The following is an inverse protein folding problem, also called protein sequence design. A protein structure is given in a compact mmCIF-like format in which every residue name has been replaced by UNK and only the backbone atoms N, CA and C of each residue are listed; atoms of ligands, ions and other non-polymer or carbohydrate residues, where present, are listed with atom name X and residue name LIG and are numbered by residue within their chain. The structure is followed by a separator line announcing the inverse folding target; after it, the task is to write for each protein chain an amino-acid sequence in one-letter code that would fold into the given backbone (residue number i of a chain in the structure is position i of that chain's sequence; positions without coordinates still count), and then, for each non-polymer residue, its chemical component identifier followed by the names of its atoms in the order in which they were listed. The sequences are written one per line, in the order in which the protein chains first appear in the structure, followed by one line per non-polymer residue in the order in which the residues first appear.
data_IF_561296244843
#
_entry.id   IF_561296244843
#
_cell.length_a   1.000
_cell.length_b   1.000
_cell.length_c   1.000
_cell.angle_alpha   90.00
_cell.angle_beta   90.00
_cell.angle_gamma   90.00
#
_symmetry.space_group_name_H-M   'P 1'
#
loop_
_entity.id
_entity.type
_entity.pdbx_description
1 polymer ?
#
# COMPACT_ATOMS: atom_id res chain seq x y z
N UNK A 1 17.70 8.09 27.71
CA UNK A 1 18.59 7.11 28.17
C UNK A 1 19.29 5.94 27.27
N UNK A 2 18.88 5.35 27.04
CA UNK A 2 19.43 4.05 26.15
C UNK A 2 20.50 4.72 25.26
N UNK A 3 21.07 6.05 24.30
CA UNK A 3 21.57 6.65 23.71
C UNK A 3 22.67 6.70 24.21
N UNK A 4 22.65 7.46 25.96
CA UNK A 4 23.45 7.88 26.68
C UNK A 4 23.71 6.83 27.41
N UNK A 5 23.66 5.78 27.97
CA UNK A 5 24.28 4.52 28.29
C UNK A 5 24.51 3.86 27.22
N UNK A 6 24.39 4.09 26.51
CA UNK A 6 25.61 3.11 24.94
C UNK A 6 26.70 4.33 25.16
N UNK A 7 26.51 4.95 25.06
CA UNK A 7 27.78 5.91 24.20
C UNK A 7 28.64 6.17 25.82
N UNK A 8 28.03 6.09 27.23
CA UNK A 8 29.26 5.65 28.26
C UNK A 8 29.66 4.11 28.96
N UNK A 9 29.27 3.35 28.30
CA UNK A 9 29.18 2.19 28.13
C UNK A 9 28.03 1.04 29.34
N UNK A 10 27.15 2.01 29.80
CA UNK A 10 26.85 1.62 30.86
C UNK A 10 25.79 -0.05 30.58
N UNK A 11 25.49 -0.80 31.79
CA UNK A 11 24.81 -1.35 31.27
C UNK A 11 23.33 -1.38 31.37
N UNK A 12 22.42 -2.13 30.44
CA UNK A 12 21.17 -1.89 29.80
C UNK A 12 20.41 -2.67 31.12
N UNK A 13 20.56 -2.40 32.18
CA UNK A 13 19.47 -2.75 33.53
C UNK A 13 17.66 -2.25 32.94
N UNK A 14 16.95 -3.31 32.95
CA UNK A 14 15.37 -3.04 32.68
C UNK A 14 14.80 -4.10 34.20
N UNK A 15 14.44 -3.15 34.94
CA UNK A 15 13.97 -4.12 36.29
C UNK A 15 12.50 -4.36 36.19
N UNK A 16 11.50 -4.04 34.80
CA UNK A 16 10.56 -4.25 35.18
C UNK A 16 9.93 -5.47 34.12
N UNK A 17 9.32 -6.59 34.76
CA UNK A 17 9.18 -7.45 34.37
C UNK A 17 7.87 -7.23 33.10
N UNK A 18 7.80 -8.90 32.34
CA UNK A 18 6.24 -8.57 31.57
C UNK A 18 4.75 -8.48 31.98
N UNK A 19 4.57 -8.84 33.42
CA UNK A 19 3.54 -8.61 34.17
C UNK A 19 3.18 -6.68 34.56
N UNK A 20 4.66 -5.75 34.76
CA UNK A 20 4.61 -4.53 35.13
C UNK A 20 5.14 -4.54 36.34
N UNK A 21 5.40 -5.43 37.09
CA UNK A 21 6.06 -5.67 37.95
C UNK A 21 7.67 -5.60 38.33
N UNK A 22 7.97 -4.70 39.47
CA UNK A 22 9.69 -4.92 39.33
C UNK A 22 10.19 -6.43 39.72
N UNK A 23 11.44 -6.61 38.94
CA UNK A 23 11.86 -7.83 39.68
C UNK A 23 12.10 -7.98 41.11
N UNK A 24 11.78 -9.20 41.40
CA UNK A 24 12.87 -9.43 43.29
C UNK A 24 13.81 -8.76 43.78
N UNK A 25 14.71 -8.41 42.58
CA UNK A 25 16.32 -8.39 42.72
C UNK A 25 16.30 -6.64 43.40
N UNK A 26 15.47 -5.67 43.22
CA UNK A 26 15.44 -4.37 42.86
C UNK A 26 14.93 -4.16 44.53
N UNK A 27 16.01 -3.36 44.99
CA UNK A 27 15.83 -3.47 46.61
C UNK A 27 14.70 -2.46 46.52
N UNK A 28 14.30 -2.82 47.73
CA UNK A 28 12.82 -1.88 48.27
C UNK A 28 11.58 -1.89 47.49
N UNK A 29 11.97 -2.64 46.60
CA UNK A 29 10.47 -2.31 45.26
C UNK A 29 10.06 -3.63 44.78
N UNK A 30 11.14 -4.72 44.94
CA UNK A 30 10.73 -6.30 44.27
C UNK A 30 9.44 -6.46 44.36
N UNK A 31 8.82 -7.02 43.16
CA UNK A 31 7.23 -7.46 43.57
C UNK A 31 6.46 -6.79 43.47
N UNK A 32 6.62 -5.19 43.60
CA UNK A 32 5.64 -4.15 43.37
C UNK A 32 5.02 -3.42 41.88
N UNK A 33 3.95 -3.43 41.69
CA UNK A 33 3.45 -2.91 40.22
C UNK A 33 3.85 -1.62 39.95
N UNK A 34 4.82 -1.46 38.80
CA UNK A 34 5.02 0.04 38.99
C UNK A 34 4.27 1.08 38.73
N UNK A 35 2.76 1.10 38.50
CA UNK A 35 2.09 2.64 38.69
C UNK A 35 1.57 2.32 40.04
N UNK A 36 1.96 1.38 41.19
CA UNK A 36 1.81 1.31 42.34
C UNK A 36 3.12 1.65 43.33
N UNK A 37 4.00 1.19 42.73
CA UNK A 37 4.97 1.74 43.29
C UNK A 37 5.74 3.37 43.25
N UNK A 38 4.60 4.08 42.74
CA UNK A 38 5.22 5.81 42.87
C UNK A 38 5.18 6.13 44.18
N UNK A 39 4.17 6.18 44.66
CA UNK A 39 3.88 6.26 46.09
C UNK A 39 4.82 6.11 47.02
N UNK A 40 4.94 4.44 46.96
CA UNK A 40 6.16 4.02 48.19
C UNK A 40 7.81 4.54 48.06
N UNK A 41 7.77 4.86 46.40
CA UNK A 41 9.49 5.33 46.26
C UNK A 41 9.56 6.64 46.81
N UNK A 42 8.52 7.67 46.72
CA UNK A 42 8.37 9.34 47.75
C UNK A 42 8.61 8.91 48.40
N UNK A 43 7.58 7.85 49.55
CA UNK A 43 8.13 7.67 50.80
C UNK A 43 9.27 7.15 51.03
N UNK A 44 9.89 6.37 50.56
CA UNK A 44 11.59 5.48 50.84
C UNK A 44 12.53 7.15 50.78
N UNK A 45 11.96 8.06 50.00
CA UNK A 45 12.82 8.63 49.16
C UNK A 45 12.73 9.94 50.26
N UNK A 46 11.64 10.29 50.88
CA UNK A 46 11.08 11.28 51.89
C UNK A 46 11.58 10.60 53.25
N UNK A 47 11.80 9.26 54.07
CA UNK A 47 12.57 8.61 54.69
C UNK A 47 14.12 8.77 54.74
N UNK A 48 14.54 8.70 53.72
CA UNK A 48 15.83 8.58 53.39
C UNK A 48 16.56 10.30 53.12
N UNK A 49 15.52 11.57 53.35
CA UNK A 49 16.04 12.76 53.04
C UNK A 49 16.42 13.10 51.58
N UNK A 50 16.00 12.53 50.70
CA UNK A 50 16.65 12.41 49.70
C UNK A 50 15.32 13.07 49.03
N UNK A 51 14.05 13.73 48.97
CA UNK A 51 12.92 13.98 48.32
C UNK A 51 13.05 15.90 48.66
N UNK A 52 13.47 16.61 47.18
CA UNK A 52 13.53 17.51 47.80
C UNK A 52 12.16 18.48 47.86
N UNK A 53 11.05 17.65 46.53
CA UNK A 53 9.83 18.47 46.41
C UNK A 53 9.12 17.20 45.90
N UNK A 54 8.07 16.99 46.00
CA UNK A 54 6.73 16.70 45.35
C UNK A 54 5.36 17.31 44.81
N UNK A 55 5.02 17.38 43.70
CA UNK A 55 4.01 17.86 43.32
C UNK A 55 3.16 16.99 42.21
N UNK A 56 2.26 17.43 41.68
CA UNK A 56 0.94 16.44 40.91
C UNK A 56 1.62 17.51 39.96
N UNK A 57 1.31 17.05 38.71
CA UNK A 57 2.01 17.50 37.08
C UNK A 57 0.71 17.01 36.34
N UNK A 58 0.27 17.84 35.75
CA UNK A 58 -0.60 17.20 34.32
C UNK A 58 0.07 17.89 33.06
N UNK A 59 -0.03 16.17 32.66
CA UNK A 59 0.97 16.48 31.44
C UNK A 59 0.27 15.17 30.49
N UNK A 60 0.72 15.11 29.32
CA UNK A 60 0.21 14.31 28.53
C UNK A 60 1.02 13.18 28.30
N UNK A 61 0.43 11.94 28.50
CA UNK A 61 1.18 10.16 28.64
C UNK A 61 0.33 9.72 27.56
N UNK A 62 1.30 8.64 26.99
CA UNK A 62 1.21 7.94 26.11
C UNK A 62 -0.02 6.62 26.71
N UNK A 63 -0.76 6.20 25.71
CA UNK A 63 -1.77 5.36 26.14
C UNK A 63 -2.03 4.30 25.33
N UNK A 64 -2.33 3.11 25.12
CA UNK A 64 -2.12 1.89 24.21
C UNK A 64 -3.61 2.36 23.53
N UNK A 65 -3.75 1.91 22.31
CA UNK A 65 -4.66 2.54 21.38
C UNK A 65 -5.85 1.85 21.57
N UNK A 66 -5.80 0.50 22.01
CA UNK A 66 -6.60 -0.31 21.69
C UNK A 66 -7.64 -0.37 23.45
N UNK A 67 -6.73 -0.36 24.61
CA UNK A 67 -7.13 -0.78 25.94
C UNK A 67 -7.11 0.85 26.92
N UNK A 68 -6.46 1.54 26.17
CA UNK A 68 -6.88 2.78 26.81
C UNK A 68 -5.95 2.90 28.05
N UNK A 69 -5.20 2.14 28.27
CA UNK A 69 -4.58 2.11 29.52
C UNK A 69 -3.41 2.47 29.37
N UNK A 70 -2.16 3.77 30.08
CA UNK A 70 -1.19 4.19 30.37
C UNK A 70 -0.22 3.05 29.70
N UNK A 71 1.10 3.08 29.01
CA UNK A 71 1.77 2.31 28.57
C UNK A 71 3.26 2.09 29.57
N UNK A 72 4.38 0.98 29.75
CA UNK A 72 5.23 1.40 30.26
C UNK A 72 6.23 0.89 29.33
N UNK A 73 7.58 1.92 29.42
CA UNK A 73 8.78 1.63 28.76
C UNK A 73 9.60 0.88 28.95
N UNK A 74 10.02 -0.38 28.50
CA UNK A 74 10.85 -1.06 29.17
C UNK A 74 11.97 -1.52 28.13
N UNK A 75 13.01 -1.77 28.37
CA UNK A 75 14.36 -2.45 27.59
C UNK A 75 14.25 -4.12 27.57
N UNK A 76 13.96 -4.52 26.04
CA UNK A 76 13.69 -6.17 26.10
C UNK A 76 14.58 -6.45 24.90
N UNK A 77 15.12 -7.51 25.08
CA UNK A 77 15.53 -8.22 23.41
C UNK A 77 14.84 -8.20 22.82
N UNK A 78 15.27 -7.61 21.20
CA UNK A 78 14.65 -7.46 19.93
C UNK A 78 15.26 -7.88 18.71
N UNK A 79 14.91 -8.36 18.02
CA UNK A 79 15.30 -8.86 16.58
C UNK A 79 15.01 -7.60 15.90
N UNK A 80 16.37 -7.29 14.98
CA UNK A 80 16.41 -6.07 14.18
C UNK A 80 16.89 -6.70 12.70
N UNK A 81 16.99 -6.05 11.85
CA UNK A 81 17.64 -6.26 10.50
C UNK A 81 18.46 -4.78 10.64
N UNK A 82 19.87 -5.08 10.44
CA UNK A 82 20.74 -3.58 10.52
C UNK A 82 20.76 -2.81 9.21
N UNK A 83 20.54 -1.65 9.04
CA UNK A 83 20.57 -0.70 7.73
C UNK A 83 21.89 -0.92 7.37
N UNK A 84 22.98 -1.00 8.32
CA UNK A 84 24.25 -0.23 7.70
C UNK A 84 25.23 -1.66 7.54
N UNK A 85 24.76 -2.46 8.29
CA UNK A 85 25.54 -3.81 8.58
C UNK A 85 26.02 -4.88 7.47
N UNK A 86 25.64 -4.76 6.50
CA UNK A 86 25.32 -5.40 4.95
C UNK A 86 24.93 -4.50 4.03
N UNK A 87 25.41 -3.19 4.35
CA UNK A 87 25.45 -1.89 2.96
C UNK A 87 23.62 -1.89 2.54
N UNK A 88 22.62 -2.36 2.99
CA UNK A 88 21.52 -2.42 2.76
C UNK A 88 20.91 -0.85 2.86
N UNK A 89 21.25 0.15 3.35
CA UNK A 89 21.19 1.28 3.29
C UNK A 89 20.98 1.93 1.64
N UNK A 90 22.65 1.58 1.76
CA UNK A 90 23.62 2.29 0.40
C UNK A 90 22.56 1.46 -1.00
N UNK A 91 22.53 0.33 -0.78
CA UNK A 91 21.78 -0.47 -1.71
C UNK A 91 20.64 -0.27 -2.18
N UNK A 92 19.77 0.79 -1.08
CA UNK A 92 18.52 0.50 -1.19
C UNK A 92 18.17 2.10 -1.93
N UNK A 93 19.33 2.94 -1.00
CA UNK A 93 19.08 4.65 -2.34
C UNK A 93 19.36 4.44 -3.26
N UNK A 94 20.13 3.54 -4.17
CA UNK A 94 20.94 2.66 -5.14
C UNK A 94 19.40 2.69 -6.21
N UNK A 95 18.88 1.89 -5.29
CA UNK A 95 18.12 1.65 -5.95
C UNK A 95 16.53 2.12 -6.51
N UNK A 96 16.10 2.80 -5.20
CA UNK A 96 15.38 4.32 -5.79
C UNK A 96 15.55 4.82 -6.41
N UNK A 97 16.62 4.78 -7.50
CA UNK A 97 17.23 5.77 -8.59
C UNK A 97 16.48 4.94 -10.06
N UNK A 98 16.46 3.54 -9.85
CA UNK A 98 16.12 2.93 -11.02
C UNK A 98 14.27 2.34 -10.92
N UNK A 99 13.79 3.11 -10.16
CA UNK A 99 12.22 3.06 -10.01
C UNK A 99 11.82 4.25 -10.75
N UNK A 100 10.82 3.92 -11.71
CA UNK A 100 9.97 5.30 -11.88
C UNK A 100 8.97 5.41 -10.86
N UNK A 101 8.86 6.42 -10.88
CA UNK A 101 8.14 7.25 -9.59
C UNK A 101 7.01 8.21 -10.41
N UNK A 102 5.84 7.93 -9.73
CA UNK A 102 4.63 8.45 -10.51
C UNK A 102 3.36 8.96 -9.11
N UNK A 103 3.51 10.73 -8.76
CA UNK A 103 4.43 11.22 -8.71
C UNK A 103 5.76 11.40 -8.65
N UNK A 104 6.71 11.81 -9.26
CA UNK A 104 8.20 12.05 -9.54
C UNK A 104 8.45 12.45 -7.67
N UNK A 105 7.82 13.27 -6.90
CA UNK A 105 8.09 13.84 -5.88
C UNK A 105 7.76 12.45 -5.00
N UNK A 106 7.29 11.40 -5.29
CA UNK A 106 7.66 10.02 -4.66
C UNK A 106 8.99 8.96 -3.82
N UNK A 107 10.15 10.01 -5.26
CA UNK A 107 11.28 9.70 -4.92
C UNK A 107 11.71 10.22 -3.73
N UNK A 108 11.63 11.78 -3.92
CA UNK A 108 12.44 12.64 -2.64
C UNK A 108 12.35 12.15 -1.35
N UNK A 109 10.84 11.49 -1.18
CA UNK A 109 9.83 11.36 -0.15
C UNK A 109 10.52 9.67 0.29
N UNK A 110 10.64 8.93 -0.51
CA UNK A 110 11.25 7.64 -0.04
C UNK A 110 12.60 7.26 0.53
N UNK A 111 13.39 8.47 -0.35
CA UNK A 111 14.63 8.62 -0.46
C UNK A 111 15.23 8.80 1.16
N UNK A 112 14.48 10.21 1.72
CA UNK A 112 14.86 10.75 2.59
C UNK A 112 14.57 9.80 4.14
N UNK A 113 13.64 9.02 3.76
CA UNK A 113 12.89 8.17 4.89
C UNK A 113 13.90 6.71 4.79
N UNK A 114 14.68 6.31 3.98
CA UNK A 114 15.66 5.32 4.17
C UNK A 114 16.77 6.26 4.48
N UNK A 115 17.36 7.27 3.76
CA UNK A 115 18.49 7.81 4.43
C UNK A 115 18.74 8.02 5.70
N UNK A 116 18.00 8.05 6.29
CA UNK A 116 17.41 8.37 8.36
C UNK A 116 17.11 7.48 8.70
N UNK A 117 16.77 6.45 8.04
CA UNK A 117 16.60 5.32 8.73
C UNK A 117 17.25 4.32 10.08
N UNK A 118 16.66 4.31 11.41
CA UNK A 118 17.55 3.84 12.07
C UNK A 118 17.21 1.69 11.94
N UNK A 119 17.84 1.07 12.51
CA UNK A 119 17.58 -0.37 12.26
C UNK A 119 16.40 -0.83 12.50
N UNK A 120 15.48 -1.85 11.93
CA UNK A 120 14.00 -1.94 11.66
C UNK A 120 14.11 -3.29 12.98
N UNK A 121 13.05 -2.87 13.50
CA UNK A 121 12.50 -3.93 14.74
C UNK A 121 11.97 -4.40 14.24
N UNK A 122 12.39 -6.24 14.21
CA UNK A 122 11.18 -7.42 13.25
C UNK A 122 10.51 -8.03 14.42
N UNK A 123 10.49 -8.02 15.75
CA UNK A 123 9.95 -8.63 16.64
C UNK A 123 9.03 -7.73 16.88
N UNK A 124 7.90 -9.07 17.61
CA UNK A 124 6.78 -8.25 18.01
C UNK A 124 5.78 -9.31 18.81
N UNK A 125 5.75 -8.47 20.12
CA UNK A 125 5.21 -9.12 21.74
C UNK A 125 3.99 -9.47 21.19
N UNK A 126 3.27 -10.30 20.12
CA UNK A 126 1.70 -10.98 20.02
C UNK A 126 1.49 -12.05 19.64
N UNK A 127 0.11 -12.46 20.25
CA UNK A 127 -0.39 -13.77 19.57
C UNK A 127 -0.71 -14.31 18.33
N UNK A 128 -0.87 -12.90 17.38
CA UNK A 128 -1.35 -13.56 16.46
C UNK A 128 -0.07 -13.13 15.15
N UNK A 129 0.55 -13.60 14.35
CA UNK A 129 1.43 -13.63 13.54
C UNK A 129 2.19 -14.39 13.36
N UNK A 130 3.05 -14.45 11.77
CA UNK A 130 4.10 -15.12 11.17
C UNK A 130 5.30 -15.05 12.88
N UNK A 131 5.54 -16.48 13.58
CA UNK A 131 6.62 -16.40 14.36
C UNK A 131 7.86 -16.41 13.83
N UNK A 132 9.47 -15.80 14.60
CA UNK A 132 10.73 -16.11 14.30
C UNK A 132 11.02 -17.31 14.40
N UNK A 133 11.42 -18.15 13.46
CA UNK A 133 11.83 -19.58 13.46
C UNK A 133 13.32 -19.71 14.02
N UNK A 134 13.59 -19.12 15.77
CA UNK A 134 14.63 -19.52 16.27
C UNK A 134 14.49 -20.35 17.66
N UNK A 135 15.56 -20.16 18.02
CA UNK A 135 15.58 -21.07 19.31
C UNK A 135 16.81 -20.60 19.93
N UNK A 136 16.67 -20.60 21.46
CA UNK A 136 17.34 -20.15 22.24
C UNK A 136 17.88 -21.65 23.51
N UNK A 137 18.67 -21.83 23.54
CA UNK A 137 19.49 -22.36 24.33
C UNK A 137 19.23 -22.63 26.11
N UNK A 138 18.51 -23.29 26.75
CA UNK A 138 18.19 -23.10 28.02
C UNK A 138 19.13 -22.84 28.44
N UNK A 139 20.38 -23.64 28.92
CA UNK A 139 21.56 -23.34 29.60
C UNK A 139 22.34 -22.26 29.64
N UNK A 140 22.59 -21.70 28.06
CA UNK A 140 23.62 -21.08 28.00
C UNK A 140 23.22 -19.54 27.42
N UNK A 141 21.32 -19.38 27.22
CA UNK A 141 20.73 -18.58 26.50
C UNK A 141 21.49 -18.19 25.22
N UNK A 142 22.52 -19.43 24.59
CA UNK A 142 22.90 -18.93 23.05
C UNK A 142 21.92 -19.19 21.84
N UNK A 143 21.90 -18.46 20.92
CA UNK A 143 20.39 -18.37 19.78
C UNK A 143 20.94 -19.92 19.47
N UNK A 144 19.78 -20.66 19.03
CA UNK A 144 20.41 -21.66 17.66
C UNK A 144 20.08 -21.40 16.48
N UNK A 145 20.39 -20.96 15.02
CA UNK A 145 19.40 -20.96 14.30
C UNK A 145 20.41 -21.12 12.59
N UNK A 146 20.22 -22.26 11.71
CA UNK A 146 20.82 -23.04 11.01
C UNK A 146 20.33 -22.77 9.98
N UNK A 147 20.93 -22.99 8.84
CA UNK A 147 20.15 -23.66 7.63
C UNK A 147 18.91 -24.79 7.71
N UNK A 148 19.46 -25.51 8.15
CA UNK A 148 18.73 -26.90 9.18
C UNK A 148 17.48 -26.93 9.70
N UNK A 149 17.87 -25.89 10.65
CA UNK A 149 16.82 -25.44 11.37
C UNK A 149 15.66 -24.57 10.76
N UNK A 150 15.96 -23.93 9.62
CA UNK A 150 15.41 -22.87 9.06
C UNK A 150 14.35 -23.66 7.59
N UNK A 151 15.34 -24.68 7.35
CA UNK A 151 14.90 -25.53 5.62
C UNK A 151 13.58 -26.87 6.68
N UNK A 152 13.90 -27.49 7.69
CA UNK A 152 13.23 -27.75 8.70
C UNK A 152 11.80 -27.25 8.86
N UNK A 153 11.96 -25.97 9.08
CA UNK A 153 10.48 -25.08 9.98
C UNK A 153 10.36 -25.14 8.61
N UNK A 154 10.14 -24.75 8.09
CA UNK A 154 10.22 -24.27 6.12
C UNK A 154 9.44 -25.66 5.56
N UNK A 155 9.46 -26.54 5.58
CA UNK A 155 8.70 -27.88 5.52
C UNK A 155 7.42 -27.73 6.48
N UNK A 156 7.61 -27.92 7.35
CA UNK A 156 6.88 -28.11 8.55
C UNK A 156 5.64 -26.49 8.27
N UNK A 157 6.10 -26.25 8.03
CA UNK A 157 5.30 -24.67 7.46
C UNK A 157 4.12 -24.55 6.46
N UNK A 158 5.09 -25.28 5.60
CA UNK A 158 4.26 -25.90 4.14
C UNK A 158 3.71 -26.70 4.25
N UNK A 159 3.78 -27.82 5.00
CA UNK A 159 2.76 -29.07 5.45
C UNK A 159 1.15 -28.63 6.41
N UNK A 160 1.81 -27.83 7.59
CA UNK A 160 0.95 -27.72 8.90
C UNK A 160 0.50 -26.26 8.79
N UNK A 161 1.01 -25.05 8.14
CA UNK A 161 1.06 -23.90 8.72
C UNK A 161 2.00 -23.30 9.15
N UNK A 162 2.09 -22.19 9.63
CA UNK A 162 2.55 -21.53 10.95
C UNK A 162 2.25 -22.03 11.97
N UNK A 163 0.69 -22.32 12.44
CA UNK A 163 0.29 -22.69 13.68
C UNK A 163 0.99 -24.22 14.74
N UNK A 164 2.02 -24.61 13.52
CA UNK A 164 2.70 -25.88 14.07
C UNK A 164 3.89 -25.47 15.06
N UNK A 165 4.13 -23.79 15.46
CA UNK A 165 5.03 -23.70 15.60
C UNK A 165 4.87 -23.33 17.16
N UNK A 166 3.64 -22.83 17.05
CA UNK A 166 2.38 -22.76 18.31
C UNK A 166 2.04 -24.17 19.13
N UNK A 167 1.98 -24.90 18.30
CA UNK A 167 1.28 -26.50 18.65
C UNK A 167 2.16 -27.69 19.29
N UNK A 168 3.67 -27.26 18.64
CA UNK A 168 4.78 -28.28 18.91
C UNK A 168 5.43 -27.43 20.04
N UNK A 169 6.17 -28.77 20.44
CA UNK A 169 7.60 -28.37 21.74
C UNK A 169 8.59 -28.00 20.51
N UNK A 170 9.89 -27.15 21.46
CA UNK A 170 10.66 -27.30 20.65
C UNK A 170 12.20 -28.11 19.97
N UNK A 171 11.62 -29.61 20.71
CA UNK A 171 12.27 -30.97 20.18
C UNK A 171 11.67 -31.53 18.88
N UNK A 172 10.61 -31.69 19.02
CA UNK A 172 9.72 -31.30 17.71
C UNK A 172 10.36 -31.07 16.53
N UNK A 173 10.35 -29.21 16.44
CA UNK A 173 10.67 -28.52 15.54
C UNK A 173 12.41 -28.11 15.19
N UNK A 174 13.09 -28.63 16.00
CA UNK A 174 14.66 -28.59 15.73
C UNK A 174 14.65 -29.92 14.91
N UNK A 175 16.31 -29.81 14.09
CA UNK A 175 16.70 -30.87 13.60
C UNK A 175 17.21 -31.93 14.40
N UNK A 176 17.22 -33.18 13.77
CA UNK A 176 17.75 -34.17 15.11
C UNK A 176 19.06 -34.20 14.93
N UNK A 177 19.42 -34.61 16.34
CA UNK A 177 20.83 -34.43 16.85
C UNK A 177 21.70 -32.98 16.95
N UNK A 178 20.51 -31.96 16.96
CA UNK A 178 20.66 -30.27 17.24
C UNK A 178 21.53 -30.33 18.46
N UNK A 179 22.77 -29.82 18.52
CA UNK A 179 23.51 -29.29 20.00
C UNK A 179 23.89 -27.88 20.06
N UNK A 180 23.58 -27.33 21.18
CA UNK A 180 24.28 -25.88 21.05
C UNK A 180 26.12 -25.67 21.21
N UNK A 181 26.29 -25.06 19.85
CA UNK A 181 27.38 -24.41 19.85
C UNK A 181 28.23 -23.99 20.98
N UNK A 182 27.79 -23.10 21.94
CA UNK A 182 28.68 -22.47 22.90
C UNK A 182 28.59 -23.39 24.45
N UNK A 183 27.77 -24.42 24.27
CA UNK A 183 27.76 -25.38 25.82
C UNK A 183 27.23 -26.48 25.48
N UNK A 184 27.35 -27.31 24.34
CA UNK A 184 26.75 -28.54 23.77
C UNK A 184 25.35 -29.14 24.13
N UNK A 185 24.67 -28.64 24.95
CA UNK A 185 22.96 -28.68 25.12
C UNK A 185 22.32 -28.90 24.30
N UNK A 186 21.69 -30.05 24.16
CA UNK A 186 20.46 -30.49 23.58
C UNK A 186 18.89 -29.51 24.04
N UNK A 187 18.75 -28.84 24.75
CA UNK A 187 17.50 -28.36 25.45
C UNK A 187 17.59 -26.84 24.76
N UNK A 188 16.60 -26.62 24.22
CA UNK A 188 16.15 -26.06 23.58
C UNK A 188 14.67 -25.27 23.85
N UNK A 189 14.42 -23.73 23.88
CA UNK A 189 13.24 -23.37 23.99
C UNK A 189 13.00 -22.26 22.62
N UNK A 190 11.90 -22.24 22.16
CA UNK A 190 11.16 -21.32 21.54
C UNK A 190 10.82 -20.25 21.35
N UNK A 191 11.68 -19.27 20.65
CA UNK A 191 11.41 -17.81 19.94
C UNK A 191 9.58 -17.39 20.27
N UNK A 192 9.39 -16.71 21.44
CA UNK A 192 7.58 -16.25 21.15
C UNK A 192 7.42 -14.78 20.17
N UNK A 193 8.25 -14.19 20.08
CA UNK A 193 7.83 -13.23 19.31
C UNK A 193 8.16 -13.76 18.16
N UNK A 194 6.72 -12.70 17.27
CA UNK A 194 6.27 -12.93 15.71
C UNK A 194 7.29 -11.87 15.00
N UNK A 195 6.93 -12.16 13.52
CA UNK A 195 7.42 -11.12 13.08
C UNK A 195 6.74 -9.78 12.63
N UNK A 196 7.20 -8.54 12.50
CA UNK A 196 6.40 -7.36 11.77
C UNK A 196 5.50 -7.81 10.75
N UNK A 197 4.26 -7.16 11.06
CA UNK A 197 3.56 -7.47 9.96
C UNK A 197 4.05 -6.55 8.31
N UNK A 198 4.53 -5.62 8.57
CA UNK A 198 4.96 -4.94 7.66
C UNK A 198 6.31 -5.87 6.80
N UNK A 199 7.17 -6.55 7.68
CA UNK A 199 7.75 -7.37 6.95
C UNK A 199 6.88 -8.97 6.10
N UNK A 200 5.93 -9.51 6.49
CA UNK A 200 4.92 -10.31 6.29
C UNK A 200 4.36 -9.66 5.13
N UNK A 201 4.05 -8.38 5.09
CA UNK A 201 3.46 -7.91 3.46
C UNK A 201 5.06 -7.20 2.75
N UNK A 202 5.65 -7.01 2.97
CA UNK A 202 7.22 -6.67 2.31
C UNK A 202 7.56 -7.71 2.01
N UNK A 203 7.38 -8.66 1.81
CA UNK A 203 8.31 -10.01 1.11
C UNK A 203 7.01 -10.90 -0.04
N UNK A 204 5.79 -9.64 -0.06
CA UNK A 204 5.15 -10.03 -1.09
C UNK A 204 5.45 -10.40 -2.16
N UNK A 205 6.61 -9.92 -3.22
CA UNK A 205 7.05 -9.88 -4.18
C UNK A 205 7.98 -11.24 -4.58
N UNK A 206 8.22 -12.05 -3.33
CA UNK A 206 8.78 -13.31 -3.26
C UNK A 206 7.83 -14.52 -3.14
N UNK A 207 7.23 -14.76 -2.03
CA UNK A 207 5.70 -14.90 -1.57
C UNK A 207 4.61 -14.89 -2.66
N UNK A 208 4.43 -14.12 -3.38
CA UNK A 208 3.41 -14.04 -4.27
C UNK A 208 3.66 -14.39 -5.79
N UNK A 209 4.96 -13.26 -5.91
CA UNK A 209 4.97 -12.89 -7.70
C UNK A 209 6.34 -13.81 -8.05
N UNK A 210 7.51 -14.61 -7.29
CA UNK A 210 8.04 -15.76 -7.77
C UNK A 210 7.62 -16.95 -7.51
N UNK A 211 6.38 -17.15 -6.90
CA UNK A 211 5.96 -18.43 -6.60
C UNK A 211 4.66 -18.89 -7.65
N UNK A 212 4.12 -17.81 -8.32
CA UNK A 212 3.10 -18.01 -9.24
C UNK A 212 3.67 -18.02 -10.43
N UNK A 213 3.63 -18.91 -11.35
CA UNK A 213 4.31 -19.37 -12.41
C UNK A 213 3.43 -18.36 -13.67
N UNK A 214 2.37 -17.75 -13.76
CA UNK A 214 1.90 -16.78 -14.34
C UNK A 214 2.23 -15.23 -14.32
N UNK A 215 3.37 -15.04 -12.97
CA UNK A 215 3.32 -13.66 -12.73
C UNK A 215 5.20 -13.44 -12.99
N UNK A 216 5.53 -12.22 -12.88
CA UNK A 216 6.89 -11.81 -12.97
C UNK A 216 7.73 -11.47 -12.35
N UNK A 217 8.82 -11.35 -11.46
CA UNK A 217 9.45 -10.28 -10.39
C UNK A 217 10.65 -9.71 -11.68
N UNK A 218 10.81 -7.79 -11.62
CA UNK A 218 9.89 -6.95 -10.41
C UNK A 218 8.61 -6.87 -11.10
N UNK A 219 7.79 -6.61 -9.97
CA UNK A 219 6.58 -6.25 -10.34
C UNK A 219 6.76 -5.01 -11.33
N UNK A 220 5.89 -4.86 -12.49
CA UNK A 220 5.70 -3.65 -13.52
C UNK A 220 5.10 -2.65 -12.23
N UNK A 221 4.40 -2.57 -11.86
CA UNK A 221 3.88 -1.36 -11.19
C UNK A 221 3.09 -1.73 -9.26
N UNK A 222 3.27 -0.72 -8.86
CA UNK A 222 3.36 -1.04 -6.89
C UNK A 222 1.84 0.49 -7.18
N UNK A 223 0.70 -0.24 -6.86
CA UNK A 223 0.02 1.46 -6.46
C UNK A 223 -0.81 1.25 -5.42
N UNK A 224 -0.64 2.59 -4.79
CA UNK A 224 -0.99 2.56 -3.57
C UNK A 224 -1.15 4.15 -2.95
N UNK A 225 -1.89 4.19 -2.11
CA UNK A 225 -1.41 5.90 -1.26
C UNK A 225 -0.61 6.62 -1.19
N UNK A 226 -0.10 7.54 -0.57
CA UNK A 226 0.78 8.29 -0.18
C UNK A 226 1.85 7.56 1.25
N UNK A 227 0.45 7.32 2.05
CA UNK A 227 1.22 6.79 3.71
C UNK A 227 2.34 5.36 2.94
N UNK A 228 1.77 4.78 1.97
CA UNK A 228 2.84 3.55 2.07
C UNK A 228 4.10 3.53 1.53
N UNK A 229 4.27 4.63 1.75
CA UNK A 229 5.95 5.48 1.27
C UNK A 229 6.63 5.05 2.79
N UNK A 230 5.80 4.98 3.59
CA UNK A 230 6.28 4.53 4.94
C UNK A 230 5.39 2.80 5.44
N UNK A 231 5.40 2.58 4.42
CA UNK A 231 4.69 1.02 4.23
C UNK A 231 5.53 0.07 3.51
N UNK A 232 4.10 -0.62 3.19
CA UNK A 232 4.63 -1.34 1.81
C UNK A 232 5.27 -1.30 0.62
N UNK A 233 5.39 -0.05 0.30
CA UNK A 233 6.56 0.32 -0.60
C UNK A 233 7.86 0.23 -0.08
N UNK A 234 8.23 0.57 1.23
CA UNK A 234 9.18 0.70 2.03
C UNK A 234 9.53 -0.51 2.21
N UNK A 235 9.16 -1.43 2.98
CA UNK A 235 9.49 -2.89 3.38
C UNK A 235 9.39 -4.42 2.39
N UNK A 236 8.81 -3.17 1.16
CA UNK A 236 9.27 -4.51 0.15
C UNK A 236 10.25 -3.96 -0.90
N UNK A 237 10.90 -2.96 -0.75
CA UNK A 237 12.10 -2.41 -1.07
C UNK A 237 13.46 -3.11 -0.28
N UNK A 238 13.18 -2.94 0.95
CA UNK A 238 14.44 -3.60 1.93
C UNK A 238 14.37 -4.82 2.14
N UNK A 239 13.19 -5.47 2.12
CA UNK A 239 13.55 -6.91 1.93
C UNK A 239 13.44 -7.60 0.60
N UNK A 240 13.59 -7.27 -0.34
CA UNK A 240 13.76 -7.21 -1.67
C UNK A 240 15.42 -7.19 -1.85
N UNK A 241 15.72 -5.56 -1.89
CA UNK A 241 17.30 -5.31 -1.55
C UNK A 241 17.88 -6.02 -0.75
N UNK A 242 17.91 -6.85 -0.09
CA UNK A 242 18.18 -7.12 1.63
C UNK A 242 18.17 -8.72 0.98
N UNK A 243 17.58 -9.46 0.08
CA UNK A 243 17.33 -10.47 -0.69
C UNK A 243 18.35 -10.82 -1.90
N UNK A 244 18.07 -9.79 -2.94
CA UNK A 244 18.64 -9.68 -3.87
C UNK A 244 19.42 -8.60 -4.35
N UNK A 245 19.52 -7.83 -3.81
CA UNK A 245 20.58 -5.82 -4.47
C UNK A 245 19.68 -5.52 -5.34
N UNK A 246 18.59 -5.89 -5.81
CA UNK A 246 17.29 -4.92 -6.57
C UNK A 246 15.76 -4.91 -6.15
N UNK A 247 15.24 -3.47 -6.42
CA UNK A 247 14.11 -3.35 -5.92
C UNK A 247 13.02 -4.18 -6.31
N UNK A 248 11.64 -4.57 -5.61
CA UNK A 248 10.59 -5.05 -5.92
C UNK A 248 9.93 -4.83 -7.37
N UNK A 249 10.06 -3.69 -7.58
CA UNK A 249 9.00 -3.25 -8.67
C UNK A 249 9.56 -2.22 -9.62
N UNK A 250 9.05 -1.90 -11.09
CA UNK A 250 9.87 -1.08 -12.03
C UNK A 250 9.53 0.28 -11.91
N UNK A 251 7.58 0.46 -11.72
CA UNK A 251 7.68 1.78 -11.11
C UNK A 251 6.34 1.78 -9.99
N UNK A 252 6.32 3.05 -9.24
CA UNK A 252 5.64 3.02 -7.98
C UNK A 252 4.41 4.42 -8.16
N UNK A 253 3.07 3.90 -8.63
CA UNK A 253 2.31 4.89 -8.68
C UNK A 253 1.27 5.36 -6.97
N UNK A 254 1.14 6.54 -6.93
CA UNK A 254 0.74 7.10 -5.91
C UNK A 254 -0.04 7.63 -5.61
N UNK A 255 -1.03 7.43 -5.06
CA UNK A 255 -2.48 8.28 -4.94
C UNK A 255 -2.72 8.88 -4.06
N UNK A 256 -3.75 10.36 -4.12
CA UNK A 256 -4.09 10.43 -2.50
C UNK A 256 -5.17 10.14 -1.84
N UNK A 257 -5.66 10.44 -0.83
CA UNK A 257 -6.66 9.94 -0.29
C UNK A 257 -8.55 10.23 -0.94
N UNK A 258 -9.14 9.69 -0.89
CA UNK A 258 -10.41 9.74 -0.60
C UNK A 258 -10.89 10.44 0.25
N UNK A 259 -11.50 11.84 0.01
CA UNK A 259 -11.98 12.90 0.99
C UNK A 259 -13.25 13.14 1.07
N UNK A 260 -14.03 13.87 2.10
CA UNK A 260 -15.21 14.51 1.97
C UNK A 260 -15.52 16.05 0.85
N UNK A 261 -16.89 16.13 0.42
CA UNK A 261 -16.68 17.49 0.18
C UNK A 261 -16.43 18.59 0.78
N UNK A 262 -15.69 18.53 2.21
CA UNK A 262 -14.80 19.27 3.02
C UNK A 262 -13.85 19.34 2.71
N UNK A 263 -13.17 18.41 1.80
CA UNK A 263 -11.84 17.82 1.89
C UNK A 263 -11.06 17.40 3.05
N UNK A 264 -12.20 16.69 4.05
CA UNK A 264 -11.77 15.75 5.22
C UNK A 264 -11.23 14.40 4.54
N UNK A 265 -10.33 13.75 5.59
CA UNK A 265 -10.64 12.29 5.26
C UNK A 265 -12.03 11.52 6.10
N UNK A 266 -11.88 10.28 4.92
CA UNK A 266 -12.92 9.49 5.40
C UNK A 266 -12.64 8.76 6.25
N UNK A 267 -13.54 8.93 7.42
CA UNK A 267 -13.14 7.89 8.71
C UNK A 267 -14.64 7.15 9.36
N UNK A 268 -14.93 6.07 9.43
CA UNK A 268 -16.23 5.59 10.11
C UNK A 268 -16.18 6.63 11.29
N UNK A 269 -15.13 7.02 12.55
CA UNK A 269 -15.81 7.71 13.55
C UNK A 269 -15.95 8.97 13.29
N UNK A 270 -15.89 9.45 12.03
CA UNK A 270 -16.46 10.86 11.60
C UNK A 270 -17.93 10.68 10.70
N UNK A 271 -18.36 9.21 10.38
CA UNK A 271 -19.08 9.36 9.73
C UNK A 271 -19.55 9.52 8.69
N UNK A 272 -18.15 10.10 8.21
CA UNK A 272 -18.57 10.37 6.34
C UNK A 272 -18.10 9.89 5.31
N UNK A 273 -17.99 8.39 5.36
CA UNK A 273 -18.09 7.02 4.82
C UNK A 273 -19.09 6.70 3.78
N UNK A 274 -18.34 7.22 2.39
CA UNK A 274 -19.31 6.58 1.25
C UNK A 274 -18.87 5.28 0.84
N UNK A 275 -19.73 4.48 1.15
CA UNK A 275 -19.61 3.12 0.73
C UNK A 275 -19.18 2.65 -1.07
N UNK A 276 -18.88 2.02 -1.64
CA UNK A 276 -18.82 2.19 -3.40
C UNK A 276 -20.34 1.24 -3.72
N UNK A 277 -20.66 0.43 -2.62
CA UNK A 277 -21.59 -0.44 -2.96
C UNK A 277 -22.97 0.49 -3.21
N UNK A 278 -23.18 1.75 -2.33
CA UNK A 278 -24.14 2.33 -2.35
C UNK A 278 -24.05 3.01 -3.67
N UNK A 279 -22.95 3.48 -4.48
CA UNK A 279 -23.25 4.24 -5.70
C UNK A 279 -23.10 3.38 -6.86
N UNK A 280 -22.76 2.04 -6.59
CA UNK A 280 -22.89 0.91 -7.62
C UNK A 280 -24.67 0.40 -7.53
N UNK A 281 -25.08 0.49 -6.85
CA UNK A 281 -26.65 -0.10 -6.86
C UNK A 281 -27.40 1.12 -6.97
N UNK A 282 -27.21 2.59 -7.13
CA UNK A 282 -27.81 3.43 -7.09
C UNK A 282 -27.65 4.13 -8.81
N UNK A 283 -26.02 4.21 -9.44
CA UNK A 283 -25.42 4.52 -10.35
C UNK A 283 -24.80 3.70 -11.86
N UNK A 284 -24.76 2.82 -10.68
CA UNK A 284 -23.83 1.19 -12.00
C UNK A 284 -22.66 1.76 -11.27
N UNK A 285 -21.55 0.02 -11.49
CA UNK A 285 -20.51 0.29 -11.32
C UNK A 285 -19.44 1.43 -12.34
N UNK A 286 -19.81 1.57 -13.55
CA UNK A 286 -18.93 2.27 -14.61
C UNK A 286 -19.04 3.89 -14.50
N UNK A 287 -20.25 4.32 -13.47
CA UNK A 287 -20.09 5.65 -13.30
C UNK A 287 -19.49 5.61 -11.95
N UNK A 288 -19.03 5.08 -10.82
CA UNK A 288 -18.02 4.98 -10.26
C UNK A 288 -16.19 5.06 -10.89
N UNK A 289 -16.25 3.84 -11.97
CA UNK A 289 -15.35 3.61 -12.34
C UNK A 289 -14.79 5.13 -13.03
N UNK A 290 -15.63 5.65 -13.33
CA UNK A 290 -15.67 7.48 -14.44
C UNK A 290 -15.05 8.35 -13.50
N UNK A 291 -15.75 7.99 -12.09
CA UNK A 291 -15.64 9.22 -10.86
C UNK A 291 -13.62 9.40 -10.72
N UNK A 292 -13.40 7.47 -10.60
CA UNK A 292 -11.81 7.46 -10.44
C UNK A 292 -10.96 8.23 -11.60
N UNK A 293 -11.06 7.93 -12.59
CA UNK A 293 -10.83 8.15 -13.89
C UNK A 293 -10.68 9.25 -14.12
N UNK A 294 -12.04 10.23 -13.92
CA UNK A 294 -11.97 11.78 -13.86
C UNK A 294 -11.42 12.61 -13.29
N UNK A 295 -10.66 12.20 -11.95
CA UNK A 295 -10.28 13.12 -11.00
C UNK A 295 -9.07 12.97 -11.63
N UNK A 296 -7.58 14.03 -10.89
CA UNK A 296 -6.55 13.82 -10.83
C UNK A 296 -6.11 13.22 -9.17
N UNK A 297 -6.01 11.84 -9.26
CA UNK A 297 -5.63 11.29 -7.96
C UNK A 297 -4.24 11.45 -7.26
N UNK A 298 -3.38 12.14 -7.77
CA UNK A 298 -2.15 13.04 -7.63
C UNK A 298 -2.15 13.34 -6.32
N UNK A 299 -3.54 14.30 -6.08
CA UNK A 299 -4.00 14.80 -5.14
C UNK A 299 -5.21 14.16 -4.09
N UNK A 300 -5.70 14.29 -3.18
CA UNK A 300 -6.84 14.08 -2.48
C UNK A 300 -7.92 14.40 -3.77
N UNK A 301 -9.00 13.20 -3.50
CA UNK A 301 -10.08 12.73 -4.76
C UNK A 301 -11.54 13.08 -3.73
N UNK A 302 -12.12 14.36 -4.15
CA UNK A 302 -13.52 14.69 -3.55
C UNK A 302 -14.42 13.69 -3.81
N UNK A 303 -15.41 13.05 -3.01
CA UNK A 303 -16.56 12.60 -3.47
C UNK A 303 -17.66 12.46 -2.66
N UNK A 304 -18.81 13.18 -3.28
CA UNK A 304 -20.39 13.52 -2.65
C UNK A 304 -21.29 13.08 -3.85
N UNK A 305 -22.46 13.51 -3.14
CA UNK A 305 -23.36 12.76 -4.37
C UNK A 305 -23.81 13.72 -5.67
N UNK A 306 -23.52 15.32 -5.11
CA UNK A 306 -23.49 15.79 -6.11
C UNK A 306 -22.30 15.29 -7.76
N UNK A 307 -21.66 15.30 -7.06
CA UNK A 307 -19.72 14.61 -7.56
C UNK A 307 -20.64 13.89 -8.82
N UNK A 308 -20.82 13.20 -8.21
CA UNK A 308 -21.42 11.26 -8.64
C UNK A 308 -22.72 11.48 -9.76
N UNK A 309 -23.37 12.46 -9.32
CA UNK A 309 -24.78 12.62 -10.11
C UNK A 309 -24.15 13.36 -11.51
N UNK A 310 -23.08 14.68 -11.20
CA UNK A 310 -22.77 15.24 -12.65
C UNK A 310 -22.03 14.35 -13.66
N UNK A 311 -21.65 13.15 -12.95
CA UNK A 311 -20.47 12.30 -13.79
C UNK A 311 -22.36 11.77 -14.39
N UNK A 312 -22.76 10.73 -13.99
CA UNK A 312 -23.77 10.47 -14.09
C UNK A 312 -24.36 10.96 -15.31
N UNK A 313 -24.72 12.11 -15.42
CA UNK A 313 -25.09 13.08 -16.55
C UNK A 313 -24.03 12.70 -17.71
N UNK A 314 -22.66 13.38 -17.77
CA UNK A 314 -21.98 13.28 -18.39
C UNK A 314 -21.61 11.82 -18.91
N UNK A 315 -21.62 11.01 -18.35
CA UNK A 315 -21.80 9.33 -18.70
C UNK A 315 -23.09 8.95 -19.58
N UNK A 316 -24.56 9.66 -19.66
CA UNK A 316 -25.32 9.36 -20.15
C UNK A 316 -24.99 10.01 -21.74
N UNK A 317 -24.65 11.67 -21.47
CA UNK A 317 -23.96 12.28 -23.09
C UNK A 317 -23.26 11.49 -23.89
N UNK A 318 -22.00 10.54 -23.35
CA UNK A 318 -21.48 9.54 -24.18
C UNK A 318 -22.04 8.29 -25.00
N UNK A 319 -22.72 8.59 -23.77
CA UNK A 319 -23.44 6.96 -24.29
C UNK A 319 -24.61 7.24 -24.65
N UNK A 320 -25.28 8.48 -24.61
CA UNK A 320 -26.25 8.74 -26.19
C UNK A 320 -25.90 8.92 -27.27
N UNK A 321 -24.02 9.79 -27.47
CA UNK A 321 -23.45 9.81 -28.60
C UNK A 321 -23.21 8.64 -29.38
N UNK A 322 -22.82 7.35 -28.23
CA UNK A 322 -22.82 6.09 -28.97
C UNK A 322 -23.92 5.55 -29.39
N UNK A 323 -25.26 5.77 -28.53
CA UNK A 323 -26.44 5.21 -29.22
C UNK A 323 -26.87 5.78 -30.69
N UNK A 324 -26.79 6.83 -30.52
CA UNK A 324 -26.75 7.42 -31.62
C UNK A 324 -26.62 6.72 -33.04
N UNK A 325 -24.93 7.40 -33.05
CA UNK A 325 -24.39 6.32 -34.44
C UNK A 325 -24.58 4.90 -34.30
N UNK A 326 -24.67 4.17 -33.39
CA UNK A 326 -24.62 2.40 -33.10
C UNK A 326 -26.59 2.49 -34.24
N UNK A 327 -27.57 3.45 -33.26
CA UNK A 327 -28.75 3.37 -34.13
C UNK A 327 -29.14 3.91 -36.22
N UNK A 328 -27.96 4.46 -36.83
CA UNK A 328 -27.53 4.32 -37.88
C UNK A 328 -26.54 3.51 -38.68
N UNK A 329 -26.81 2.22 -38.31
CA UNK A 329 -25.73 1.36 -38.68
C UNK A 329 -26.58 0.17 -39.73
N UNK A 330 -27.80 0.03 -39.31
CA UNK A 330 -28.84 -0.78 -39.91
C UNK A 330 -28.69 -1.14 -41.15
N UNK A 331 -28.74 -0.31 -42.73
CA UNK A 331 -28.19 -0.81 -43.76
C UNK A 331 -27.23 -0.51 -44.07
N UNK A 332 -25.68 -0.42 -43.15
CA UNK A 332 -24.78 -0.36 -43.22
C UNK A 332 -23.42 -1.63 -43.31
N UNK A 333 -23.14 -2.13 -44.16
CA UNK A 333 -21.98 -3.17 -44.36
C UNK A 333 -20.62 -2.89 -44.49
N UNK A 334 -19.86 -2.92 -43.36
CA UNK A 334 -18.23 -2.52 -43.64
C UNK A 334 -17.76 -2.82 -44.16
N UNK A 335 -17.84 -4.14 -45.08
CA UNK A 335 -17.42 -4.33 -45.86
C UNK A 335 -17.14 -4.52 -47.63
N UNK A 336 -18.84 -3.85 -47.64
CA UNK A 336 -18.56 -3.61 -48.80
C UNK A 336 -18.92 -1.60 -49.09
N UNK A 337 -19.40 -1.02 -47.75
CA UNK A 337 -20.37 0.35 -48.17
C UNK A 337 -18.77 1.47 -47.39
N UNK A 338 -17.89 0.78 -47.24
CA UNK A 338 -16.44 1.56 -46.32
C UNK A 338 -16.32 2.35 -47.54
N UNK A 339 -16.45 3.92 -47.12
CA UNK A 339 -15.79 4.79 -48.28
C UNK A 339 -14.70 5.34 -48.06
N UNK A 340 -13.65 6.07 -48.79
CA UNK A 340 -12.23 6.05 -49.01
C UNK A 340 -12.16 7.39 -48.26
N UNK A 341 -11.28 7.94 -47.93
CA UNK A 341 -11.15 9.21 -46.65
C UNK A 341 -11.06 10.00 -47.72
N UNK A 342 -10.32 10.05 -48.55
CA UNK A 342 -9.92 11.11 -49.74
C UNK A 342 -11.05 11.89 -50.30
N UNK A 343 -12.35 11.00 -50.49
CA UNK A 343 -13.08 11.30 -51.43
C UNK A 343 -14.56 11.73 -50.56
N UNK A 344 -14.06 11.58 -48.79
CA UNK A 344 -15.02 12.37 -48.17
C UNK A 344 -15.16 14.26 -48.13
N UNK A 345 -16.57 14.20 -48.13
CA UNK A 345 -16.57 15.95 -47.78
C UNK A 345 -15.61 16.20 -47.01
N UNK A 346 -15.46 17.55 -47.17
CA UNK A 346 -14.84 18.42 -46.07
C UNK A 346 -14.99 18.28 -44.43
N UNK A 347 -16.13 18.37 -44.17
CA UNK A 347 -16.63 18.11 -42.86
C UNK A 347 -16.15 16.76 -42.41
N UNK A 348 -16.48 15.62 -42.90
CA UNK A 348 -16.39 14.21 -42.58
C UNK A 348 -15.10 13.82 -42.25
N UNK A 349 -13.57 14.79 -42.90
CA UNK A 349 -12.72 14.71 -43.33
C UNK A 349 -12.28 15.21 -41.88
N UNK A 350 -12.93 16.69 -41.80
CA UNK A 350 -12.11 17.55 -40.66
C UNK A 350 -12.75 16.27 -39.51
N UNK A 351 -14.05 15.71 -39.59
CA UNK A 351 -13.93 15.51 -37.58
C UNK A 351 -13.21 14.12 -37.67
N UNK A 352 -12.85 13.07 -38.83
CA UNK A 352 -11.54 12.50 -38.54
C UNK A 352 -10.67 13.20 -37.95
N UNK A 353 -10.35 14.36 -38.59
CA UNK A 353 -8.96 14.66 -38.32
C UNK A 353 -8.89 15.42 -36.54
N UNK A 354 -10.03 15.81 -36.27
CA UNK A 354 -10.59 16.08 -34.46
C UNK A 354 -10.57 14.26 -34.04
N UNK A 355 -10.52 13.22 -34.04
CA UNK A 355 -10.54 12.32 -34.00
C UNK A 355 -9.18 11.57 -33.73
N UNK A 356 -8.51 11.76 -34.66
CA UNK A 356 -6.66 11.24 -34.61
C UNK A 356 -6.01 12.66 -34.06
N UNK A 357 -6.62 13.60 -33.28
CA UNK A 357 -5.67 14.24 -32.29
C UNK A 357 -6.93 14.03 -30.66
N UNK A 358 -7.44 13.42 -30.77
CA UNK A 358 -8.04 13.08 -29.57
C UNK A 358 -7.84 11.48 -29.03
N UNK A 359 -7.47 11.12 -30.15
CA UNK A 359 -6.58 9.52 -30.11
C UNK A 359 -4.96 9.82 -29.42
N UNK A 360 -4.16 10.63 -30.21
CA UNK A 360 -3.10 11.17 -29.73
C UNK A 360 -2.76 11.97 -28.63
N UNK A 361 -3.97 12.49 -27.62
CA UNK A 361 -4.49 13.06 -26.59
C UNK A 361 -4.65 11.82 -26.01
N UNK A 362 -5.46 10.67 -25.65
CA UNK A 362 -5.38 9.70 -24.96
C UNK A 362 -4.65 8.49 -24.99
N UNK A 363 -3.83 8.42 -25.90
CA UNK A 363 -2.63 7.45 -26.01
C UNK A 363 -1.38 8.15 -25.07
N UNK A 364 -1.04 9.53 -25.74
CA UNK A 364 -0.18 10.46 -24.54
C UNK A 364 -0.52 10.34 -23.16
N UNK A 365 -2.06 10.28 -22.73
CA UNK A 365 -2.22 10.42 -21.85
C UNK A 365 -2.32 9.08 -20.41
N UNK A 366 -2.05 8.12 -21.62
CA UNK A 366 -1.84 6.51 -20.85
C UNK A 366 -0.63 6.13 -20.44
N UNK A 367 0.16 6.72 -21.06
CA UNK A 367 1.92 6.35 -20.86
C UNK A 367 2.18 7.49 -19.39
N UNK A 368 1.60 8.54 -19.35
CA UNK A 368 1.69 9.32 -18.20
C UNK A 368 0.97 8.58 -16.87
N UNK A 369 -0.02 8.29 -16.94
CA UNK A 369 -1.31 7.48 -16.00
C UNK A 369 -2.21 9.16 -15.86
N UNK A 370 -2.88 9.78 -16.82
CA UNK A 370 -3.11 10.71 -16.75
C UNK A 370 -4.70 10.90 -17.01
N UNK A 371 -5.42 9.79 -16.24
CA UNK A 371 -6.74 9.26 -16.91
C UNK A 371 -7.85 10.53 -16.83
N UNK A 372 -7.58 11.26 -16.33
CA UNK A 372 -8.41 12.46 -15.65
C UNK A 372 -8.42 13.65 -17.47
N UNK A 373 -7.14 13.44 -18.14
CA UNK A 373 -6.73 13.99 -19.19
C UNK A 373 -7.68 13.38 -20.41
N UNK A 374 -7.80 11.60 -20.22
CA UNK A 374 -8.34 11.22 -21.31
C UNK A 374 -9.84 11.59 -21.37
N UNK A 375 -10.21 10.91 -20.25
CA UNK A 375 -12.03 11.47 -19.45
C UNK A 375 -12.56 12.65 -20.39
N UNK A 376 -11.55 13.78 -19.89
CA UNK A 376 -12.06 15.32 -20.53
C UNK A 376 -11.94 15.48 -22.03
N UNK A 377 -10.77 14.70 -22.64
CA UNK A 377 -11.09 14.62 -24.11
C UNK A 377 -11.92 13.94 -25.17
N UNK A 378 -12.26 12.81 -24.28
CA UNK A 378 -13.30 12.06 -25.04
C UNK A 378 -14.42 12.65 -24.89
N UNK A 379 -15.14 13.26 -23.08
CA UNK A 379 -16.22 13.76 -23.19
C UNK A 379 -16.63 14.87 -24.08
N UNK A 380 -15.62 15.59 -24.20
CA UNK A 380 -15.32 16.76 -25.00
C UNK A 380 -15.30 16.87 -26.67
N UNK A 381 -15.16 15.68 -26.57
CA UNK A 381 -15.31 14.79 -28.51
C UNK A 381 -16.81 14.69 -28.39
N UNK A 382 -17.48 13.85 -27.37
CA UNK A 382 -18.63 13.47 -27.51
C UNK A 382 -19.44 14.60 -27.63
N UNK A 383 -19.45 15.67 -26.75
CA UNK A 383 -20.55 16.55 -26.29
C UNK A 383 -20.14 17.84 -27.66
N UNK A 384 -19.42 18.49 -27.76
CA UNK A 384 -18.94 19.41 -28.41
C UNK A 384 -18.74 18.92 -30.14
N UNK A 385 -18.11 18.09 -30.05
CA UNK A 385 -17.10 17.86 -31.59
C UNK A 385 -18.49 16.77 -32.79
N UNK A 386 -18.74 15.66 -31.52
CA UNK A 386 -20.10 15.16 -32.35
C UNK A 386 -21.32 15.50 -32.01
N UNK A 387 -21.86 15.57 -30.74
CA UNK A 387 -23.37 15.77 -30.41
C UNK A 387 -23.95 16.88 -30.90
N UNK A 388 -23.45 18.43 -30.98
CA UNK A 388 -23.05 19.68 -31.12
C UNK A 388 -23.11 20.35 -32.41
N UNK A 389 -22.06 19.68 -32.86
CA UNK A 389 -21.58 19.90 -33.94
C UNK A 389 -22.23 18.82 -35.46
N UNK A 390 -21.22 17.95 -35.42
CA UNK A 390 -20.98 16.96 -36.39
C UNK A 390 -22.10 16.31 -36.38
N UNK A 391 -23.04 15.33 -35.65
CA UNK A 391 -24.08 14.69 -35.85
C UNK A 391 -25.19 15.48 -36.00
N UNK A 392 -25.34 16.61 -35.53
CA UNK A 392 -26.77 17.36 -35.94
C UNK A 392 -26.73 17.72 -37.20
N UNK A 393 -25.15 18.10 -37.87
CA UNK A 393 -25.87 18.27 -39.11
C UNK A 393 -25.69 17.07 -40.13
N UNK A 394 -25.17 16.30 -40.11
CA UNK A 394 -25.29 15.41 -40.55
C UNK A 394 -26.79 14.47 -40.93
N UNK A 395 -27.82 14.39 -40.09
CA UNK A 395 -28.75 13.95 -39.89
C UNK A 395 -29.64 14.36 -41.18
N UNK A 396 -29.51 15.39 -42.04
CA UNK A 396 -30.30 15.32 -43.17
C UNK A 396 -29.47 14.03 -44.48
N UNK A 397 -28.09 14.30 -44.39
CA UNK A 397 -27.60 12.79 -45.21
C UNK A 397 -28.02 11.64 -44.78
N UNK A 398 -28.41 11.62 -42.88
CA UNK A 398 -28.99 10.04 -42.83
C UNK A 398 -30.06 9.74 -42.91
N UNK A 399 -31.41 10.73 -43.01
CA UNK A 399 -32.35 10.61 -42.90
C UNK A 399 -33.27 10.70 -44.18
N UNK A 400 -33.04 11.88 -44.70
CA UNK A 400 -33.39 11.90 -46.73
C UNK A 400 -32.38 11.85 -47.73
N UNK A 401 -31.25 11.36 -47.41
CA UNK A 401 -30.77 10.49 -48.79
C UNK A 401 -30.95 8.93 -48.89
N UNK A 402 -31.16 8.73 -50.32
CA UNK A 402 -31.09 6.78 -50.31
C UNK A 402 -30.19 6.21 -49.94
N UNK A 403 -30.56 4.95 -49.04
CA UNK A 403 -29.46 4.07 -48.40
C UNK A 403 -27.81 4.12 -49.49
N UNK A 404 -28.11 3.88 -50.64
CA UNK A 404 -26.71 3.86 -51.53
C UNK A 404 -25.76 5.41 -51.95
N UNK A 405 -26.60 6.39 -50.97
CA UNK A 405 -25.98 7.64 -51.61
C UNK A 405 -24.96 7.59 -50.78
N UNK A 406 -23.56 8.53 -52.06
CA UNK A 406 -22.48 8.69 -51.38
C UNK A 406 -22.02 9.43 -49.75
N UNK A 407 -22.90 10.29 -49.95
CA UNK A 407 -22.94 11.14 -49.09
C UNK A 407 -23.40 10.51 -47.57
N UNK A 408 -24.47 9.82 -47.56
CA UNK A 408 -25.12 8.99 -46.41
C UNK A 408 -24.02 7.80 -46.03
N UNK A 409 -23.26 7.09 -46.91
CA UNK A 409 -22.39 6.19 -46.67
C UNK A 409 -20.83 6.45 -46.28
N UNK A 410 -20.56 8.29 -46.64
CA UNK A 410 -19.46 9.08 -45.95
C UNK A 410 -19.89 9.07 -44.27
N UNK A 411 -21.21 9.50 -44.37
CA UNK A 411 -21.05 9.91 -42.59
C UNK A 411 -21.10 8.30 -41.90
N UNK A 412 -21.49 7.41 -42.19
CA UNK A 412 -22.16 6.29 -42.00
C UNK A 412 -20.60 5.72 -41.52
N UNK A 413 -19.19 5.34 -42.59
CA UNK A 413 -17.78 5.32 -42.57
C UNK A 413 -17.52 6.04 -41.26
N UNK A 414 -17.62 7.35 -41.18
CA UNK A 414 -17.35 8.29 -40.36
C UNK A 414 -17.85 7.82 -39.00
N UNK A 415 -19.34 7.56 -38.79
CA UNK A 415 -19.47 7.57 -37.37
C UNK A 415 -19.05 5.93 -37.16
N UNK A 416 -18.55 4.65 -37.91
CA UNK A 416 -17.87 3.58 -38.00
C UNK A 416 -16.62 3.75 -37.17
N UNK A 417 -15.80 4.76 -37.86
CA UNK A 417 -14.37 4.84 -37.44
C UNK A 417 -14.13 5.45 -35.95
N UNK A 418 -15.35 6.42 -35.54
CA UNK A 418 -15.20 6.84 -33.85
C UNK A 418 -15.54 5.99 -33.16
#
# INVERSE_FOLDING_TARGET
DHVAGRKYGLECYSPVEDNGVFSDDVQFFGGEFIFKANATINEKLKALNLLLKNENLAHSYPHCWRCKKPVIYRATPQWFISMDKMGLREKSLEQINTVQWIPSWGRERIYSMIENRPDWCLSRQRSWGVPIPVFHCTKCSEIYVTRESVDKIHQLFTKHSSDIWFEKDARFLMPEGAQCSGCGSTEFKKDHNILDIWFDSGISHAAVLEERGNLSRPADMYLEGSDQHRGWFHSSLLTAVGRTGNAPYKAVLTHGFVVDENGRKMSKSVGNVVAPDSIIKQYGADVLRLWAASADYKAGISISDNIIRQLSDAYRRIRNTCRFMLGNFDDFNVMTDMRQINQMSELDRFILHRLHRVVGICLSAYEKYEFHTIYHALHNFCVVDLSSFYLDIIKDRLYTSPAGAPGRRDAQTVMFII
#
